data_IF_056856925469
#
_entry.id   IF_056856925469
#
_cell.length_a   1.000
_cell.length_b   1.000
_cell.length_c   1.000
_cell.angle_alpha   90.00
_cell.angle_beta   90.00
_cell.angle_gamma   90.00
#
_symmetry.space_group_name_H-M   'P 1'
#
loop_
_entity.id
_entity.type
_entity.pdbx_description
1 polymer ?
#
# COMPACT_ATOMS: atom_id res chain seq x y z
N UNK A 1 23.84 11.10 -54.23
CA UNK A 1 23.63 11.78 -53.35
C UNK A 1 22.49 11.21 -52.32
N UNK A 2 22.51 10.77 -51.54
CA UNK A 2 21.50 10.90 -49.96
C UNK A 2 20.76 11.43 -49.80
N UNK A 3 19.23 12.07 -49.99
CA UNK A 3 18.87 11.62 -48.56
C UNK A 3 17.85 11.23 -48.40
N UNK A 4 16.95 10.48 -47.76
CA UNK A 4 16.11 9.82 -47.10
C UNK A 4 15.47 11.34 -46.34
N UNK A 5 14.02 11.05 -46.69
CA UNK A 5 12.85 11.03 -45.32
C UNK A 5 11.51 11.65 -45.36
N UNK A 6 10.47 11.13 -44.77
CA UNK A 6 10.48 10.31 -43.86
C UNK A 6 8.65 9.95 -43.56
N UNK A 7 8.50 9.02 -43.76
CA UNK A 7 7.65 8.20 -42.68
C UNK A 7 6.54 9.23 -41.78
N UNK A 8 5.44 9.40 -41.91
CA UNK A 8 4.81 9.83 -40.91
C UNK A 8 4.54 8.60 -40.00
N UNK A 9 4.75 8.75 -38.84
CA UNK A 9 4.86 7.05 -38.08
C UNK A 9 3.39 8.20 -37.29
N UNK A 10 2.25 7.70 -37.46
CA UNK A 10 0.92 7.65 -36.57
C UNK A 10 1.30 7.18 -35.28
N UNK A 11 1.52 7.84 -34.43
CA UNK A 11 1.80 7.67 -32.92
C UNK A 11 0.32 7.43 -32.23
N UNK A 12 0.13 6.03 -32.50
CA UNK A 12 -1.14 5.67 -31.90
C UNK A 12 -1.52 5.52 -30.86
N UNK A 13 -1.61 6.39 -30.26
CA UNK A 13 -2.43 6.95 -28.40
C UNK A 13 -2.58 5.51 -27.87
N UNK A 14 -2.09 4.66 -27.40
CA UNK A 14 -2.52 3.39 -26.74
C UNK A 14 -3.74 3.97 -25.69
N UNK A 15 -4.57 3.50 -25.78
CA UNK A 15 -5.33 4.08 -24.45
C UNK A 15 -4.78 3.47 -23.23
N UNK A 16 -4.14 4.09 -21.82
CA UNK A 16 -4.00 4.17 -20.64
C UNK A 16 -5.07 3.14 -20.13
N UNK A 17 -5.31 2.25 -20.03
CA UNK A 17 -5.89 0.56 -19.61
C UNK A 17 -5.24 0.17 -18.31
N UNK A 18 -5.39 1.00 -17.62
CA UNK A 18 -4.65 0.18 -16.21
C UNK A 18 -5.44 -1.50 -16.49
N UNK A 19 -5.02 -2.15 -16.24
CA UNK A 19 -5.29 -3.69 -16.87
C UNK A 19 -5.99 -3.90 -15.48
N UNK A 20 -7.58 -4.11 -16.06
CA UNK A 20 -8.70 -4.61 -14.86
C UNK A 20 -8.25 -5.76 -13.59
N UNK A 21 -7.30 -6.24 -14.11
CA UNK A 21 -6.07 -7.31 -13.09
C UNK A 21 -5.94 -7.15 -12.48
N UNK A 22 -5.38 -5.97 -12.42
CA UNK A 22 -4.35 -5.47 -11.35
C UNK A 22 -5.01 -4.49 -10.26
N UNK A 23 -6.33 -4.12 -10.22
CA UNK A 23 -7.22 -3.27 -9.61
C UNK A 23 -7.66 -4.39 -9.06
N UNK A 24 -8.33 -5.39 -8.99
CA UNK A 24 -9.04 -6.60 -8.32
C UNK A 24 -7.72 -6.96 -7.53
N UNK A 25 -6.59 -7.28 -8.08
CA UNK A 25 -5.79 -7.60 -6.87
C UNK A 25 -5.20 -6.71 -5.99
N UNK A 26 -4.95 -5.85 -6.18
CA UNK A 26 -4.58 -4.53 -5.29
C UNK A 26 -6.15 -4.49 -4.30
N UNK A 27 -6.96 -4.39 -4.76
CA UNK A 27 -8.58 -4.38 -3.87
C UNK A 27 -8.43 -5.65 -2.75
N UNK A 28 -8.32 -6.95 -3.79
CA UNK A 28 -8.09 -8.22 -2.78
C UNK A 28 -6.72 -8.20 -1.72
N UNK A 29 -5.93 -7.72 -2.26
CA UNK A 29 -4.73 -7.63 -1.20
C UNK A 29 -5.13 -6.58 0.16
N UNK A 30 -5.81 -5.20 -0.15
CA UNK A 30 -6.15 -4.75 0.97
C UNK A 30 -7.26 -5.17 1.94
N UNK A 31 -8.27 -5.89 1.34
CA UNK A 31 -9.05 -6.82 2.17
C UNK A 31 -8.39 -7.65 3.02
N UNK A 32 -7.21 -8.55 2.43
CA UNK A 32 -6.89 -9.39 3.20
C UNK A 32 -6.03 -8.82 4.13
N UNK A 33 -5.00 -7.25 3.83
CA UNK A 33 -4.47 -7.11 5.37
C UNK A 33 -5.29 -6.28 6.47
N UNK A 34 -6.57 -6.18 5.77
CA UNK A 34 -7.28 -5.40 6.82
C UNK A 34 -8.03 -6.77 7.89
N UNK A 35 -8.39 -8.05 7.26
CA UNK A 35 -8.84 -9.21 7.95
C UNK A 35 -7.30 -9.37 8.76
N UNK A 36 -5.79 -9.43 8.26
CA UNK A 36 -4.92 -9.94 9.04
C UNK A 36 -4.60 -8.43 10.82
N UNK A 37 -5.24 -7.23 10.23
CA UNK A 37 -5.36 -6.40 11.44
C UNK A 37 -5.97 -6.50 12.17
N UNK A 38 -7.47 -7.00 11.72
CA UNK A 38 -8.23 -7.12 12.96
C UNK A 38 -8.08 -8.20 13.69
N UNK A 39 -7.65 -9.34 12.94
CA UNK A 39 -7.31 -10.48 13.79
C UNK A 39 -6.52 -10.42 14.69
N UNK A 40 -5.21 -9.67 14.14
CA UNK A 40 -4.01 -9.07 15.07
C UNK A 40 -4.34 -8.23 16.44
N UNK A 41 -5.74 -7.30 16.09
CA UNK A 41 -6.11 -6.58 17.45
C UNK A 41 -6.26 -7.12 18.47
N UNK A 42 -7.45 -7.98 18.08
CA UNK A 42 -8.37 -9.24 18.46
C UNK A 42 -7.10 -10.41 19.26
N UNK A 43 -6.00 -10.33 19.54
CA UNK A 43 -5.31 -11.61 19.38
C UNK A 43 -4.07 -10.71 20.38
N UNK A 44 -3.96 -9.40 20.66
CA UNK A 44 -3.18 -8.59 20.64
C UNK A 44 -1.79 -9.26 20.29
N UNK A 45 -1.41 -9.40 19.32
CA UNK A 45 -0.27 -9.76 18.02
C UNK A 45 -0.05 -9.29 16.66
N UNK A 46 0.97 -7.84 16.78
CA UNK A 46 1.16 -7.38 15.79
C UNK A 46 2.13 -7.83 14.86
N UNK A 47 2.61 -8.31 15.14
CA UNK A 47 4.10 -9.18 14.31
C UNK A 47 3.52 -9.54 12.75
N UNK A 48 2.31 -10.22 12.87
CA UNK A 48 1.64 -10.55 11.54
C UNK A 48 1.27 -9.42 10.81
N UNK A 49 1.39 -8.54 11.62
CA UNK A 49 0.94 -7.01 10.34
C UNK A 49 1.91 -6.59 10.32
N UNK A 50 3.36 -6.26 10.91
CA UNK A 50 4.52 -5.61 10.15
C UNK A 50 4.80 -6.96 9.47
N UNK A 51 5.10 -8.31 9.73
CA UNK A 51 5.77 -9.04 7.92
C UNK A 51 4.64 -9.11 7.24
N UNK A 52 3.52 -8.44 6.93
CA UNK A 52 2.44 -8.46 5.91
C UNK A 52 2.65 -7.20 5.29
N UNK A 53 3.55 -6.11 5.83
CA UNK A 53 3.86 -5.11 5.54
C UNK A 53 4.82 -5.06 4.75
N UNK A 54 5.87 -5.45 5.31
CA UNK A 54 7.30 -6.07 5.07
C UNK A 54 7.58 -6.13 3.57
N UNK A 55 6.67 -7.72 3.50
CA UNK A 55 6.78 -8.15 2.59
C UNK A 55 5.71 -7.30 1.22
N UNK A 56 5.12 -6.21 1.36
CA UNK A 56 4.42 -5.54 0.71
C UNK A 56 5.10 -4.60 0.11
N UNK A 57 5.88 -3.85 1.06
CA UNK A 57 6.95 -2.74 0.91
C UNK A 57 8.03 -3.55 0.03
N UNK A 58 8.70 -4.53 0.16
CA UNK A 58 9.78 -5.31 -0.52
C UNK A 58 9.27 -5.85 -2.11
N UNK A 59 8.28 -5.52 -1.83
CA UNK A 59 7.31 -6.02 -3.84
C UNK A 59 7.69 -4.98 -4.05
N UNK A 60 7.41 -3.80 -3.84
CA UNK A 60 7.00 -2.73 -4.33
C UNK A 60 5.69 -2.01 -5.37
N UNK A 61 6.01 -1.46 -6.75
CA UNK A 61 4.60 -0.75 -6.70
C UNK A 61 3.47 -0.75 -6.52
N UNK A 62 2.53 -1.11 -7.16
CA UNK A 62 1.09 -1.35 -6.67
C UNK A 62 1.10 -2.22 -5.34
N UNK A 63 1.73 -2.92 -4.75
CA UNK A 63 1.94 -2.90 -3.22
C UNK A 63 2.42 -2.25 -2.50
N UNK A 64 2.32 -1.12 -2.85
CA UNK A 64 2.51 0.45 -1.76
C UNK A 64 1.34 0.68 -1.93
N UNK A 65 0.69 0.77 -2.44
CA UNK A 65 -0.50 1.35 -2.36
C UNK A 65 -1.79 0.80 -1.47
N UNK A 66 -1.33 -0.74 -1.68
CA UNK A 66 -2.23 -1.71 -0.34
C UNK A 66 -0.90 -1.06 1.04
N UNK A 67 0.34 -1.24 0.90
CA UNK A 67 0.65 -0.31 2.38
C UNK A 67 0.20 0.77 2.87
N UNK A 68 0.15 1.85 1.75
CA UNK A 68 -1.12 3.31 2.31
C UNK A 68 -2.40 3.11 2.59
N UNK A 69 -2.98 2.54 2.03
CA UNK A 69 -4.32 1.73 2.06
C UNK A 69 -4.75 1.62 3.90
N UNK A 70 -3.17 0.20 4.13
CA UNK A 70 -3.27 -0.32 5.54
C UNK A 70 -3.06 0.92 6.52
N UNK A 71 -1.77 2.15 6.11
CA UNK A 71 -1.88 2.92 7.22
C UNK A 71 -3.39 3.90 7.24
N UNK A 72 -3.87 4.75 6.51
CA UNK A 72 -5.02 4.94 6.37
C UNK A 72 -6.07 3.80 7.44
N UNK A 73 -6.21 2.67 6.99
CA UNK A 73 -7.26 2.23 8.01
C UNK A 73 -6.20 2.37 9.44
N UNK A 74 -5.32 1.93 9.33
CA UNK A 74 -4.77 2.03 10.76
C UNK A 74 -5.07 3.48 11.76
N UNK A 75 -5.09 4.50 10.79
CA UNK A 75 -5.44 5.82 11.22
C UNK A 75 -6.69 5.67 11.88
N UNK A 76 -8.14 5.28 11.17
CA UNK A 76 -9.71 5.28 11.27
C UNK A 76 -9.35 4.06 12.75
N UNK A 77 -8.75 3.18 12.82
CA UNK A 77 -9.27 2.23 13.78
C UNK A 77 -8.60 3.31 14.94
N UNK A 78 -7.39 4.00 14.96
CA UNK A 78 -7.17 4.84 16.26
C UNK A 78 -8.01 5.74 16.52
N UNK A 79 -8.69 6.31 15.68
CA UNK A 79 -10.30 7.49 16.12
C UNK A 79 -11.57 6.79 16.61
N UNK A 80 -11.47 5.63 16.56
CA UNK A 80 -12.42 4.45 16.95
C UNK A 80 -12.20 3.66 18.14
N UNK A 81 -10.73 3.38 18.56
CA UNK A 81 -10.39 2.62 19.54
C UNK A 81 -10.87 3.48 20.58
N UNK A 82 -11.66 3.35 21.98
CA UNK A 82 -11.98 4.07 22.79
C UNK A 82 -10.43 4.81 23.76
N UNK A 83 -10.97 5.69 23.76
CA UNK A 83 -9.58 6.76 24.79
C UNK A 83 -9.16 5.72 26.11
N UNK A 84 -9.89 4.95 26.32
CA UNK A 84 -9.74 4.27 27.55
C UNK A 84 -9.32 2.55 27.55
N UNK A 85 -9.35 2.08 26.28
CA UNK A 85 -8.47 1.13 25.79
C UNK A 85 -7.10 1.76 25.21
N UNK A 86 -5.92 1.72 26.35
CA UNK A 86 -4.79 1.99 26.35
C UNK A 86 -3.85 1.35 25.75
N UNK A 87 -4.39 -0.22 25.89
CA UNK A 87 -3.06 -1.21 25.33
C UNK A 87 -3.48 -1.12 23.53
N UNK A 88 -4.47 -1.47 23.04
CA UNK A 88 -5.07 -1.08 22.24
C UNK A 88 -4.51 -0.30 20.79
N UNK A 89 -5.01 1.17 21.78
CA UNK A 89 -4.63 2.45 21.18
C UNK A 89 -2.98 2.72 20.99
N UNK A 90 -2.29 2.16 22.31
CA UNK A 90 -0.95 2.03 22.04
C UNK A 90 -0.40 0.95 20.99
N UNK A 91 -0.74 -0.24 20.69
CA UNK A 91 -0.25 -1.00 19.91
C UNK A 91 -0.78 -0.34 18.13
N UNK A 92 -1.76 -0.02 18.13
CA UNK A 92 -2.16 0.96 16.97
C UNK A 92 -1.61 2.11 16.27
N UNK A 93 -0.84 2.80 17.49
CA UNK A 93 0.06 3.89 17.32
C UNK A 93 1.72 3.11 16.87
N UNK A 94 1.77 2.56 17.67
CA UNK A 94 3.06 1.75 17.49
C UNK A 94 3.52 0.94 15.72
N UNK A 95 2.13 0.71 15.79
CA UNK A 95 1.95 -0.04 14.19
C UNK A 95 1.89 1.30 12.69
N UNK A 96 1.17 1.99 13.29
CA UNK A 96 0.71 3.42 12.32
C UNK A 96 1.97 3.96 12.55
N UNK A 97 2.84 4.29 13.44
CA UNK A 97 4.43 5.06 13.16
C UNK A 97 5.33 3.86 12.49
N UNK A 98 5.60 2.57 12.68
CA UNK A 98 6.04 1.59 12.05
C UNK A 98 5.95 1.38 10.33
N UNK A 99 4.60 1.64 10.05
CA UNK A 99 4.08 1.63 8.53
C UNK A 99 4.39 3.08 8.00
N UNK A 100 4.45 4.63 8.59
CA UNK A 100 4.95 5.85 7.88
C UNK A 100 6.80 5.40 7.83
N UNK A 101 7.14 4.85 9.23
CA UNK A 101 9.08 5.08 8.65
C UNK A 101 9.03 4.26 7.48
N UNK A 102 8.30 2.89 7.03
CA UNK A 102 8.22 1.95 6.08
C UNK A 102 8.04 2.50 4.70
N UNK A 103 7.12 3.64 5.05
CA UNK A 103 6.81 4.29 3.91
C UNK A 103 7.96 5.67 3.49
N UNK A 104 8.44 6.10 4.82
CA UNK A 104 9.00 7.25 4.41
C UNK A 104 10.45 6.78 3.45
N UNK A 105 11.19 5.67 4.45
CA UNK A 105 12.27 4.89 3.67
C UNK A 105 12.30 4.48 2.48
N UNK A 106 11.77 4.69 1.52
CA UNK A 106 11.56 4.26 0.34
C UNK A 106 11.54 5.00 -0.64
N UNK A 107 12.31 6.52 -0.96
CA UNK A 107 12.22 7.91 -1.40
C UNK A 107 12.84 7.39 -2.84
N UNK A 108 12.73 6.15 -3.14
CA UNK A 108 12.92 6.08 -4.93
C UNK A 108 11.55 5.48 -5.84
N UNK A 109 10.35 5.74 -4.84
CA UNK A 109 8.96 5.27 -5.22
C UNK A 109 8.00 6.64 -5.44
N UNK A 110 8.64 7.60 -4.87
CA UNK A 110 7.97 9.14 -5.03
C UNK A 110 8.35 9.75 -6.18
N UNK A 111 8.89 9.47 -7.13
CA UNK A 111 9.17 10.72 -7.97
C UNK A 111 9.14 9.62 -9.24
N UNK A 112 7.56 9.93 -9.85
CA UNK A 112 7.35 10.16 -11.24
C UNK A 112 6.10 10.91 -11.57
#
# INVERSE_FOLDING_TARGET
MSTNSLEGEVIESKPIFEDREDVTKRDRLITKGRSVLDLCIKQNKLLCVQGFVDSQIERGGVYLDVVRAMRDYISVELERTDIHDKKERRMLRDLHDYVNEKLQGQPDLVAE
#
